data_IF_022858441116
#
_entry.id   IF_022858441116
#
_cell.length_a   1.000
_cell.length_b   1.000
_cell.length_c   1.000
_cell.angle_alpha   90.00
_cell.angle_beta   90.00
_cell.angle_gamma   90.00
#
_symmetry.space_group_name_H-M   'P 1'
#
loop_
_entity.id
_entity.type
_entity.pdbx_description
1 polymer ?
#
# COMPACT_ATOMS: atom_id res chain seq x y z
N UNK A 1 9.16 1.84 -19.07
CA UNK A 1 9.90 1.50 -18.03
C UNK A 1 9.16 1.50 -16.96
N UNK A 2 9.17 2.56 -16.25
CA UNK A 2 8.68 2.60 -14.80
C UNK A 2 7.36 1.86 -14.65
N UNK A 3 6.46 1.81 -15.06
CA UNK A 3 5.03 1.35 -15.07
C UNK A 3 5.11 -0.09 -15.15
N UNK A 4 6.12 -1.25 -15.60
CA UNK A 4 6.54 -1.68 -15.98
C UNK A 4 6.69 -2.70 -14.05
N UNK A 5 8.27 -1.98 -13.79
CA UNK A 5 8.35 -2.17 -12.13
C UNK A 5 6.94 -2.38 -11.55
N UNK A 6 5.99 -1.13 -11.61
CA UNK A 6 5.37 -1.08 -10.00
C UNK A 6 3.59 -2.53 -10.76
N UNK A 7 3.78 -2.31 -11.95
CA UNK A 7 2.94 -3.63 -12.31
C UNK A 7 3.07 -5.30 -12.00
N UNK A 8 4.19 -4.91 -12.70
CA UNK A 8 4.91 -6.57 -13.12
C UNK A 8 5.73 -6.48 -12.11
N UNK A 9 6.19 -6.08 -11.18
CA UNK A 9 7.51 -6.52 -10.36
C UNK A 9 8.58 -7.01 -10.89
N UNK A 10 8.81 -6.85 -12.06
CA UNK A 10 10.00 -7.14 -12.70
C UNK A 10 11.61 -6.35 -12.35
N UNK A 11 12.56 -7.01 -12.43
CA UNK A 11 13.76 -6.75 -11.76
C UNK A 11 13.89 -5.90 -12.88
N UNK A 12 14.74 -4.46 -12.05
CA UNK A 12 15.53 -3.58 -12.98
C UNK A 12 16.74 -4.11 -14.31
N UNK A 13 16.88 -4.99 -13.82
CA UNK A 13 18.26 -5.78 -15.40
C UNK A 13 17.16 -6.31 -15.92
N UNK A 14 16.03 -7.09 -16.02
CA UNK A 14 14.79 -7.61 -16.91
C UNK A 14 14.48 -6.03 -17.55
N UNK A 15 14.17 -5.06 -17.10
CA UNK A 15 13.52 -3.95 -17.58
C UNK A 15 14.72 -3.13 -18.62
N UNK A 16 15.96 -3.34 -18.10
CA UNK A 16 17.28 -3.01 -18.62
C UNK A 16 17.41 -3.53 -19.87
N UNK A 17 17.40 -4.97 -20.02
CA UNK A 17 17.20 -5.46 -21.22
C UNK A 17 16.80 -5.27 -22.32
N UNK A 18 15.02 -4.78 -22.22
CA UNK A 18 14.36 -4.78 -23.02
C UNK A 18 14.10 -3.30 -23.48
N UNK A 19 14.80 -2.39 -22.71
CA UNK A 19 14.90 -1.37 -23.15
C UNK A 19 16.60 -0.74 -23.56
N UNK A 20 17.00 -1.20 -23.78
CA UNK A 20 18.65 -1.51 -24.17
C UNK A 20 18.88 -0.62 -22.49
N UNK A 21 18.75 -0.47 -21.78
CA UNK A 21 19.62 0.34 -20.73
C UNK A 21 20.49 -0.23 -20.11
N UNK A 22 21.17 0.11 -18.78
CA UNK A 22 22.12 -0.43 -17.93
C UNK A 22 21.14 -0.65 -16.90
N UNK A 23 21.49 -1.60 -16.06
CA UNK A 23 20.15 -1.64 -14.89
C UNK A 23 20.35 -0.44 -13.64
N UNK A 24 21.52 0.10 -13.77
CA UNK A 24 21.75 1.57 -12.88
C UNK A 24 21.25 2.52 -13.64
N UNK A 25 21.08 2.71 -14.45
CA UNK A 25 20.20 3.60 -15.57
C UNK A 25 18.72 3.49 -15.19
N UNK A 26 18.15 2.20 -15.50
CA UNK A 26 16.80 1.56 -15.11
C UNK A 26 16.58 2.35 -13.57
N UNK A 27 17.22 1.85 -12.47
CA UNK A 27 16.65 2.26 -11.08
C UNK A 27 16.80 3.70 -10.88
N UNK A 28 18.09 4.81 -12.05
CA UNK A 28 17.90 6.25 -11.35
C UNK A 28 16.78 6.69 -11.89
N UNK A 29 16.14 6.27 -13.37
CA UNK A 29 14.82 6.69 -13.54
C UNK A 29 14.01 6.65 -12.77
N UNK A 30 13.73 5.08 -12.06
CA UNK A 30 12.46 4.94 -11.63
C UNK A 30 12.51 5.91 -10.35
N UNK A 31 13.65 5.63 -9.56
CA UNK A 31 13.91 6.88 -8.28
C UNK A 31 13.21 8.47 -8.79
N UNK A 32 13.90 8.77 -9.56
CA UNK A 32 13.57 9.97 -10.49
C UNK A 32 12.22 10.42 -10.83
N UNK A 33 11.69 9.46 -11.16
CA UNK A 33 9.92 9.35 -11.44
C UNK A 33 9.41 9.26 -10.17
N UNK A 34 9.62 8.69 -9.43
CA UNK A 34 9.25 8.20 -7.85
C UNK A 34 8.90 9.54 -7.00
N UNK A 35 10.40 10.38 -7.06
CA UNK A 35 10.02 11.99 -6.12
C UNK A 35 9.81 12.58 -6.73
N UNK A 36 9.65 12.75 -8.25
CA UNK A 36 8.56 14.15 -8.71
C UNK A 36 7.31 13.48 -8.44
N UNK A 37 6.69 12.25 -8.56
CA UNK A 37 5.44 12.27 -8.17
C UNK A 37 4.95 12.66 -6.57
N UNK A 38 6.07 11.85 -5.78
CA UNK A 38 5.98 12.38 -4.63
C UNK A 38 5.89 14.13 -4.18
N UNK A 39 6.52 14.24 -4.80
CA UNK A 39 6.90 15.72 -4.75
C UNK A 39 5.35 16.56 -5.61
N UNK A 40 4.47 16.12 -6.20
CA UNK A 40 3.78 16.82 -7.03
C UNK A 40 2.60 16.47 -5.89
N UNK A 41 2.45 15.60 -5.30
CA UNK A 41 1.39 15.64 -4.05
C UNK A 41 0.14 15.24 -4.94
N UNK A 42 -0.29 15.12 -6.12
CA UNK A 42 -1.44 14.79 -6.91
C UNK A 42 -2.03 13.48 -6.48
N UNK A 43 -0.83 12.44 -6.38
CA UNK A 43 -1.39 11.15 -6.07
C UNK A 43 -1.51 10.69 -4.40
N UNK A 44 -1.29 11.91 -3.65
CA UNK A 44 -1.26 12.02 -2.21
C UNK A 44 -2.91 11.18 -1.90
N UNK A 45 -2.81 10.32 -0.95
CA UNK A 45 -4.62 10.15 -0.31
C UNK A 45 -4.98 11.32 0.48
N UNK A 46 -5.63 11.67 0.35
CA UNK A 46 -6.77 12.44 1.94
C UNK A 46 -6.28 12.48 2.99
N UNK A 47 -5.97 11.40 3.43
CA UNK A 47 -5.69 10.64 4.85
C UNK A 47 -7.17 10.96 5.98
N UNK A 48 -6.56 10.59 7.04
CA UNK A 48 -7.73 10.37 8.00
C UNK A 48 -8.47 11.54 8.69
N UNK A 49 -8.08 12.40 8.68
CA UNK A 49 -8.77 13.86 9.17
C UNK A 49 -9.73 14.13 7.63
N UNK A 50 -9.70 13.64 6.47
CA UNK A 50 -11.24 13.42 5.95
C UNK A 50 -12.19 12.72 6.21
N UNK A 51 -12.15 12.01 6.99
CA UNK A 51 -13.03 10.84 7.03
C UNK A 51 -13.81 11.96 8.52
N UNK A 52 -13.97 12.38 9.03
CA UNK A 52 -14.56 13.50 10.02
C UNK A 52 -15.13 14.12 9.09
N UNK A 53 -14.87 14.65 8.20
CA UNK A 53 -15.77 15.12 7.18
C UNK A 53 -16.75 15.24 6.51
N UNK A 54 -16.93 13.58 5.87
CA UNK A 54 -17.85 12.37 5.38
C UNK A 54 -18.69 12.14 6.51
N UNK A 55 -19.14 12.66 7.49
CA UNK A 55 -19.98 12.08 8.71
C UNK A 55 -22.27 12.71 8.06
N UNK A 56 -22.00 12.57 6.60
CA UNK A 56 -23.13 12.53 6.43
C UNK A 56 -24.41 11.25 6.55
N UNK A 57 -24.78 11.29 6.88
CA UNK A 57 -25.94 9.80 7.18
C UNK A 57 -25.87 9.19 6.35
N UNK A 58 -26.08 9.46 4.63
CA UNK A 58 -26.49 8.74 3.97
C UNK A 58 -24.22 8.82 2.56
N UNK A 59 -23.60 9.07 3.82
CA UNK A 59 -21.89 8.33 3.19
C UNK A 59 -21.35 7.00 3.31
N UNK A 60 -21.83 6.39 3.17
CA UNK A 60 -21.39 4.86 3.01
C UNK A 60 -19.60 4.76 2.81
N UNK A 61 -19.07 4.35 4.28
CA UNK A 61 -17.44 4.22 3.96
C UNK A 61 -17.40 2.86 4.48
N UNK A 62 -16.68 2.07 3.31
CA UNK A 62 -15.96 0.85 3.29
C UNK A 62 -14.89 0.59 3.28
N UNK A 63 -14.76 -0.58 4.17
CA UNK A 63 -13.45 -0.57 5.13
C UNK A 63 -13.12 -2.37 4.71
N UNK A 64 -11.89 -2.26 4.09
CA UNK A 64 -11.23 -3.84 3.93
C UNK A 64 -10.21 -3.99 4.66
N UNK A 65 -9.52 -5.07 4.53
CA UNK A 65 -8.36 -5.79 5.28
C UNK A 65 -7.87 -6.67 4.17
N UNK A 66 -6.81 -6.44 3.35
CA UNK A 66 -6.03 -7.62 2.81
C UNK A 66 -4.94 -8.10 2.98
N UNK A 67 -4.03 -9.04 3.02
CA UNK A 67 -2.81 -9.84 3.37
C UNK A 67 -1.80 -9.36 1.74
N UNK A 68 -1.14 -8.92 1.93
CA UNK A 68 0.39 -9.01 0.57
C UNK A 68 1.53 -10.04 1.00
N UNK A 69 1.96 -10.83 0.44
CA UNK A 69 2.81 -11.60 0.70
C UNK A 69 4.44 -10.64 0.80
N UNK A 70 5.19 -10.65 1.72
CA UNK A 70 6.41 -10.33 1.62
C UNK A 70 7.67 -11.36 1.27
N UNK A 71 8.90 -10.35 1.85
CA UNK A 71 10.36 -11.40 1.50
C UNK A 71 10.41 -11.68 3.04
N UNK A 72 10.39 -12.55 3.50
CA UNK A 72 11.09 -13.36 4.52
C UNK A 72 12.12 -12.80 5.73
N UNK A 73 11.10 -11.78 6.03
CA UNK A 73 11.92 -10.74 7.20
C UNK A 73 13.18 -11.61 8.20
N UNK A 74 14.24 -10.83 8.19
CA UNK A 74 15.66 -11.64 8.88
C UNK A 74 15.25 -11.38 10.41
N UNK A 75 14.47 -10.65 11.10
CA UNK A 75 14.38 -10.33 12.30
C UNK A 75 12.64 -10.28 12.54
N UNK A 76 12.54 -11.17 13.83
CA UNK A 76 11.20 -11.04 14.06
C UNK A 76 9.96 -11.72 13.34
N UNK A 77 10.48 -12.93 12.28
CA UNK A 77 9.87 -13.38 11.61
C UNK A 77 8.58 -14.04 11.56
N UNK A 78 8.03 -14.54 12.81
CA UNK A 78 7.01 -14.78 13.83
C UNK A 78 5.91 -13.98 13.48
N UNK A 79 6.20 -12.68 13.98
CA UNK A 79 5.10 -11.43 13.79
C UNK A 79 4.76 -10.85 12.46
N UNK A 80 5.32 -11.34 11.01
CA UNK A 80 5.47 -10.95 10.28
C UNK A 80 4.20 -12.96 9.23
N UNK A 81 4.26 -13.69 9.97
CA UNK A 81 4.44 -15.05 9.45
C UNK A 81 2.63 -15.48 9.41
N UNK A 82 1.48 -15.26 8.72
CA UNK A 82 0.56 -15.47 8.46
C UNK A 82 0.16 -16.84 8.64
N UNK A 83 -1.32 -17.06 9.36
CA UNK A 83 -1.05 -18.55 9.83
C UNK A 83 -2.43 -18.81 8.94
N UNK A 84 -3.02 -18.25 8.03
CA UNK A 84 -3.91 -18.60 6.82
C UNK A 84 -3.20 -18.87 5.54
N UNK A 85 -2.46 -18.00 5.01
CA UNK A 85 -1.34 -18.15 3.97
C UNK A 85 -0.50 -18.96 3.93
N UNK A 86 -0.11 -19.40 4.96
CA UNK A 86 1.47 -20.18 5.38
C UNK A 86 2.68 -19.15 4.86
N UNK A 87 2.14 -18.02 4.70
CA UNK A 87 3.62 -17.12 4.41
C UNK A 87 3.37 -16.26 5.49
N UNK A 88 4.86 -15.02 5.48
CA UNK A 88 4.90 -13.34 5.65
C UNK A 88 4.30 -13.12 5.04
N UNK A 89 3.70 -12.26 5.25
CA UNK A 89 2.62 -10.80 5.12
C UNK A 89 2.78 -9.60 5.44
N UNK A 90 2.38 -8.38 4.70
CA UNK A 90 1.71 -7.28 5.51
C UNK A 90 0.43 -7.60 5.29
N UNK A 91 -0.40 -6.77 6.28
CA UNK A 91 -1.78 -6.52 6.34
C UNK A 91 -2.01 -5.14 6.23
N UNK A 92 -2.73 -4.75 5.23
CA UNK A 92 -3.13 -3.77 4.26
C UNK A 92 -4.66 -3.08 4.56
N UNK A 93 -5.10 -2.09 5.75
CA UNK A 93 -6.39 -1.65 5.72
C UNK A 93 -6.72 -0.78 4.54
N UNK A 94 -7.58 -0.91 3.87
CA UNK A 94 -8.08 0.33 3.15
C UNK A 94 -9.19 0.76 2.98
N UNK A 95 -9.52 2.06 3.45
CA UNK A 95 -10.83 2.47 3.90
C UNK A 95 -11.38 3.55 2.67
N UNK A 96 -12.14 3.59 2.04
CA UNK A 96 -12.87 3.65 0.87
C UNK A 96 -14.16 4.47 1.04
N UNK A 97 -14.17 5.10 -0.16
CA UNK A 97 -15.61 6.57 -0.04
C UNK A 97 -16.80 5.26 -1.19
N UNK A 98 -17.77 4.92 -0.74
CA UNK A 98 -18.48 3.82 -1.89
C UNK A 98 -18.60 5.05 -2.93
N UNK A 99 -19.02 5.71 -2.64
CA UNK A 99 -20.16 6.66 -3.78
C UNK A 99 -19.20 7.68 -5.07
N UNK A 100 -17.89 7.35 -4.85
CA UNK A 100 -16.76 8.04 -5.32
C UNK A 100 -15.56 6.86 -5.58
N UNK A 101 -15.48 5.51 -4.61
CA UNK A 101 -14.55 4.87 -5.11
C UNK A 101 -13.20 5.17 -4.58
N UNK A 102 -12.99 6.21 -4.24
CA UNK A 102 -12.05 7.00 -3.88
C UNK A 102 -11.41 6.29 -2.75
N UNK A 103 -10.14 6.08 -2.74
CA UNK A 103 -9.46 5.52 -1.08
C UNK A 103 -9.15 6.78 -0.44
N UNK A 104 -9.26 6.65 0.72
CA UNK A 104 -9.23 7.78 1.74
C UNK A 104 -7.75 7.68 2.52
N UNK A 105 -7.66 6.83 3.19
CA UNK A 105 -6.72 6.71 3.86
C UNK A 105 -6.53 4.78 4.27
N UNK A 106 -5.25 4.37 4.12
CA UNK A 106 -4.42 3.13 4.53
C UNK A 106 -4.42 3.24 5.62
N UNK A 107 -4.00 1.45 6.24
CA UNK A 107 -3.33 0.81 7.50
C UNK A 107 -2.81 0.05 7.25
N UNK A 108 -1.57 -0.24 8.43
CA UNK A 108 -0.70 -1.49 7.61
C UNK A 108 -0.11 -1.94 9.10
N UNK A 109 -0.36 -3.08 9.06
CA UNK A 109 0.16 -3.87 10.65
C UNK A 109 1.11 -5.20 9.85
N UNK A 110 1.17 -6.15 11.12
CA UNK A 110 1.95 -7.05 10.57
C UNK A 110 0.84 -8.20 10.14
N UNK A 111 1.79 -9.44 9.53
CA UNK A 111 0.68 -10.29 9.21
C UNK A 111 0.05 -11.27 10.08
N UNK A 112 0.31 -11.63 11.29
CA UNK A 112 -0.04 -11.98 12.46
C UNK A 112 -1.18 -11.14 13.14
N UNK A 113 -1.35 -10.01 13.05
CA UNK A 113 -2.35 -9.74 13.60
C UNK A 113 -3.48 -9.21 13.23
N UNK A 114 -4.70 -9.57 14.02
CA UNK A 114 -6.18 -9.97 13.25
C UNK A 114 -6.46 -8.47 13.06
N UNK A 115 -7.40 -8.54 12.14
CA UNK A 115 -7.90 -7.33 11.46
C UNK A 115 -8.93 -6.36 12.35
N UNK A 116 -9.58 -6.65 13.52
CA UNK A 116 -9.64 -6.05 14.30
C UNK A 116 -9.15 -5.21 14.87
N UNK A 117 -7.94 -5.87 15.14
CA UNK A 117 -6.54 -5.21 15.94
C UNK A 117 -6.07 -4.16 15.18
N UNK A 118 -5.80 -4.64 14.42
CA UNK A 118 -5.50 -3.53 12.91
C UNK A 118 -5.96 -2.31 12.75
N UNK A 119 -7.48 -2.23 13.03
CA UNK A 119 -8.51 -1.26 12.97
C UNK A 119 -8.69 -0.45 14.19
N UNK A 120 -8.39 -1.10 15.39
CA UNK A 120 -8.15 -0.54 16.66
C UNK A 120 -6.79 0.59 16.56
N UNK A 121 -6.25 0.04 16.15
CA UNK A 121 -4.62 0.59 16.14
C UNK A 121 -3.94 0.99 14.95
N UNK A 122 -5.06 1.26 14.22
CA UNK A 122 -4.91 2.67 12.74
C UNK A 122 -5.49 3.95 13.15
N UNK A 123 -6.26 4.04 14.91
CA UNK A 123 -6.69 4.99 15.03
C UNK A 123 -7.95 5.96 14.44
N UNK A 124 -8.40 5.01 13.50
CA UNK A 124 -9.07 5.58 12.47
C UNK A 124 -10.82 5.90 13.46
N UNK A 125 -11.83 6.93 13.27
CA UNK A 125 -12.47 7.29 13.60
C UNK A 125 -13.51 7.92 12.63
N UNK A 126 -14.76 7.37 13.25
CA UNK A 126 -15.86 7.92 12.02
C UNK A 126 -15.88 8.88 12.95
N UNK A 127 -16.71 9.94 12.44
CA UNK A 127 -17.27 11.40 13.14
C UNK A 127 -19.07 11.61 13.09
#
# INVERSE_FOLDING_TARGET
>A
MVIQYWREYRTYYHIGLDFGLSESAVCRIVFKIENILIKSRKFSLPGKKQLWKISSEEDLIVMDVTESPIEKPKIGQKRFFSGKLLVHTLKTQVVIYQKSSQIICLGHDKGKIHDFRLFKNSGIKFG
#
